data_IF_871984392164
#
_entry.id   IF_871984392164
#
_cell.length_a   1.000
_cell.length_b   1.000
_cell.length_c   1.000
_cell.angle_alpha   90.00
_cell.angle_beta   90.00
_cell.angle_gamma   90.00
#
_symmetry.space_group_name_H-M   'P 1'
#
loop_
_entity.id
_entity.type
_entity.pdbx_description
1 polymer ?
#
# COMPACT_ATOMS: atom_id res chain seq x y z
N UNK A 1 18.91 -61.25 -19.67
CA UNK A 1 19.93 -60.10 -19.07
C UNK A 1 19.65 -59.18 -19.94
N UNK A 2 19.92 -57.42 -19.82
CA UNK A 2 19.69 -56.33 -20.07
C UNK A 2 18.68 -55.70 -20.13
N UNK A 3 18.29 -55.31 -18.38
CA UNK A 3 17.99 -54.05 -17.96
C UNK A 3 19.36 -52.72 -17.70
N UNK A 4 18.97 -51.74 -19.07
CA UNK A 4 19.77 -50.86 -18.90
C UNK A 4 19.11 -49.84 -17.98
N UNK A 5 19.79 -49.82 -16.67
CA UNK A 5 19.79 -48.53 -15.78
C UNK A 5 19.98 -46.99 -16.35
N UNK A 6 19.07 -45.90 -16.44
CA UNK A 6 19.06 -44.64 -15.98
C UNK A 6 19.68 -44.57 -15.04
N UNK A 7 20.44 -43.92 -14.58
CA UNK A 7 20.53 -42.91 -13.68
C UNK A 7 20.53 -41.25 -13.60
N UNK A 8 19.23 -41.01 -13.75
CA UNK A 8 18.97 -39.74 -13.60
C UNK A 8 19.34 -39.13 -12.35
N UNK A 9 20.42 -38.24 -11.87
CA UNK A 9 21.33 -37.69 -10.74
C UNK A 9 20.06 -36.13 -10.50
N UNK A 10 19.34 -36.09 -10.10
CA UNK A 10 18.26 -35.00 -9.58
C UNK A 10 19.04 -34.33 -8.67
N UNK A 11 19.79 -33.17 -9.38
CA UNK A 11 20.50 -31.95 -8.79
C UNK A 11 19.62 -31.45 -8.01
N UNK A 12 18.83 -32.04 -6.90
CA UNK A 12 18.54 -30.82 -6.06
C UNK A 12 19.42 -29.85 -5.60
N UNK A 13 19.49 -28.34 -5.78
CA UNK A 13 19.52 -27.25 -5.69
C UNK A 13 19.28 -26.60 -4.22
N UNK A 14 19.44 -27.02 -3.31
CA UNK A 14 19.67 -26.51 -2.21
C UNK A 14 20.03 -25.34 -2.10
N UNK A 15 19.41 -23.86 -2.50
CA UNK A 15 19.45 -22.76 -2.39
C UNK A 15 19.76 -22.62 -0.96
N UNK A 16 21.33 -22.72 -0.36
CA UNK A 16 21.60 -22.20 0.91
C UNK A 16 21.17 -20.99 0.98
N UNK A 17 20.41 -20.53 1.97
CA UNK A 17 20.19 -18.91 2.21
C UNK A 17 21.11 -19.45 3.60
N UNK A 18 22.29 -18.93 3.57
CA UNK A 18 23.66 -18.71 3.84
C UNK A 18 22.79 -17.61 4.21
N UNK A 19 22.74 -17.77 5.98
CA UNK A 19 23.16 -17.12 7.25
C UNK A 19 24.37 -16.08 7.49
N UNK A 20 25.00 -15.62 6.29
CA UNK A 20 26.52 -14.83 6.85
C UNK A 20 26.02 -13.86 7.64
N UNK A 21 27.50 -13.52 8.43
CA UNK A 21 27.10 -12.35 9.77
C UNK A 21 27.23 -10.85 9.44
N UNK A 22 27.18 -10.51 10.45
CA UNK A 22 26.55 -9.13 10.45
C UNK A 22 27.65 -8.11 10.18
N UNK A 23 28.81 -8.57 9.41
CA UNK A 23 29.33 -7.53 9.01
C UNK A 23 29.43 -6.83 7.42
N UNK A 24 27.98 -8.03 6.56
CA UNK A 24 27.67 -7.35 5.01
C UNK A 24 26.56 -6.48 4.84
N UNK A 25 26.37 -5.79 6.42
CA UNK A 25 25.16 -5.00 6.01
C UNK A 25 25.46 -3.61 5.27
N UNK A 26 26.99 -3.13 5.71
CA UNK A 26 27.12 -1.43 4.99
C UNK A 26 27.60 -2.14 3.47
N UNK A 27 28.66 -3.03 3.35
CA UNK A 27 28.19 -3.18 1.73
C UNK A 27 26.75 -3.33 1.20
N UNK A 28 25.82 -4.34 1.44
CA UNK A 28 24.63 -4.52 1.16
C UNK A 28 24.20 -3.29 0.48
N UNK A 29 23.79 -2.02 2.03
CA UNK A 29 23.54 -1.07 1.42
C UNK A 29 24.48 0.00 1.30
N UNK A 30 25.81 0.11 0.62
CA UNK A 30 26.35 0.48 0.00
C UNK A 30 26.25 0.21 -1.57
N UNK A 31 26.08 -0.90 -2.11
CA UNK A 31 25.56 -1.63 -3.21
C UNK A 31 24.02 -1.28 -3.38
N UNK A 32 23.16 -1.39 -2.96
CA UNK A 32 21.92 -0.80 -2.50
C UNK A 32 21.86 0.47 -2.98
N UNK A 33 22.20 1.54 -2.37
CA UNK A 33 22.17 2.68 -2.42
C UNK A 33 23.02 3.50 -3.66
N UNK A 34 24.31 2.39 -4.47
CA UNK A 34 24.92 2.63 -5.34
C UNK A 34 24.82 3.76 -6.19
N UNK A 35 23.57 3.84 -6.77
CA UNK A 35 23.35 4.48 -8.36
C UNK A 35 21.82 5.82 -7.14
N UNK A 36 22.06 6.06 -6.07
CA UNK A 36 20.59 7.02 -5.41
C UNK A 36 19.49 6.81 -6.20
N UNK A 37 19.00 5.63 -6.75
CA UNK A 37 17.65 5.58 -7.28
C UNK A 37 16.69 4.65 -6.15
N UNK A 38 17.32 3.57 -5.07
CA UNK A 38 17.20 2.89 -3.98
C UNK A 38 17.63 3.29 -2.45
N UNK A 39 16.98 3.07 -2.01
CA UNK A 39 17.15 3.29 -0.13
C UNK A 39 16.83 1.76 0.87
N UNK A 40 18.03 1.73 1.88
CA UNK A 40 18.39 0.85 1.72
C UNK A 40 17.43 0.98 3.59
N UNK A 41 16.66 0.10 3.72
CA UNK A 41 16.18 -0.33 4.99
C UNK A 41 16.44 -1.22 5.90
N UNK A 42 16.49 -0.99 7.58
CA UNK A 42 16.73 -2.19 8.13
C UNK A 42 16.30 -1.90 9.92
N UNK A 43 15.57 -3.11 10.26
CA UNK A 43 15.07 -2.66 11.38
C UNK A 43 15.91 -3.69 12.23
N UNK A 44 15.38 -3.21 14.12
CA UNK A 44 16.24 -3.80 15.36
C UNK A 44 16.46 -5.27 15.44
N UNK A 45 15.47 -6.19 14.89
CA UNK A 45 15.53 -7.52 14.64
C UNK A 45 16.31 -7.86 13.15
N UNK A 46 17.03 -7.04 12.39
CA UNK A 46 18.38 -7.33 11.10
C UNK A 46 17.58 -7.83 10.04
N UNK A 47 16.15 -7.17 10.34
CA UNK A 47 15.13 -7.75 8.76
C UNK A 47 15.51 -6.31 7.97
N UNK A 48 16.26 -6.43 6.97
CA UNK A 48 16.40 -5.38 5.89
C UNK A 48 15.79 -5.39 4.26
N UNK A 49 15.72 -4.66 3.81
CA UNK A 49 15.53 -4.39 2.70
C UNK A 49 15.44 -2.75 1.72
N UNK A 50 15.61 -3.38 0.60
CA UNK A 50 16.33 -1.91 -0.56
C UNK A 50 14.73 -1.54 -1.43
N UNK A 51 14.53 -0.27 -0.99
CA UNK A 51 13.59 0.09 -2.10
C UNK A 51 13.62 0.82 -2.96
N UNK A 52 13.18 0.61 -4.10
CA UNK A 52 13.94 1.67 -5.43
C UNK A 52 12.60 1.81 -6.16
N UNK A 53 12.47 3.12 -6.38
CA UNK A 53 11.59 3.93 -7.15
C UNK A 53 11.77 3.36 -8.61
N UNK A 54 10.40 3.06 -9.43
CA UNK A 54 10.40 2.93 -11.30
C UNK A 54 9.38 3.69 -11.52
N UNK A 55 9.97 3.89 -12.95
CA UNK A 55 8.26 4.57 -13.24
C UNK A 55 7.40 3.30 -13.75
N UNK A 56 6.16 3.76 -13.56
CA UNK A 56 5.20 2.85 -14.12
C UNK A 56 4.80 2.18 -15.41
N UNK A 57 5.83 2.61 -16.37
CA UNK A 57 6.06 1.87 -17.67
C UNK A 57 7.28 0.90 -17.66
N UNK A 58 7.52 0.20 -16.83
CA UNK A 58 8.46 -0.39 -16.95
C UNK A 58 7.90 -1.64 -16.42
N UNK A 59 8.22 -3.17 -17.19
CA UNK A 59 8.14 -4.18 -16.71
C UNK A 59 8.49 -5.08 -14.96
N UNK A 60 7.87 -5.13 -14.21
CA UNK A 60 8.03 -5.39 -12.91
C UNK A 60 7.75 -6.51 -12.35
N UNK A 61 7.29 -7.63 -13.55
CA UNK A 61 6.31 -8.67 -12.68
C UNK A 61 7.46 -9.73 -11.68
N UNK A 62 8.50 -9.36 -12.07
CA UNK A 62 9.67 -10.00 -10.98
C UNK A 62 9.75 -9.52 -10.03
N UNK A 63 9.65 -8.71 -9.44
CA UNK A 63 9.65 -8.03 -8.39
C UNK A 63 8.21 -7.94 -7.74
N UNK A 64 8.21 -7.66 -6.57
CA UNK A 64 7.41 -7.42 -5.44
C UNK A 64 7.41 -5.72 -5.23
N UNK A 65 6.11 -4.97 -6.16
CA UNK A 65 6.45 -3.17 -6.45
C UNK A 65 4.85 -3.45 -5.73
N UNK A 66 4.98 -1.52 -5.45
CA UNK A 66 4.45 -1.33 -4.44
C UNK A 66 3.24 -0.02 -5.61
N UNK A 67 2.14 0.46 -5.65
CA UNK A 67 1.97 2.00 -6.45
C UNK A 67 1.84 2.79 -4.69
N UNK A 68 2.82 3.77 -5.06
CA UNK A 68 2.22 5.01 -4.27
C UNK A 68 1.68 5.87 -4.79
N UNK A 69 0.70 6.65 -4.23
CA UNK A 69 0.20 7.71 -5.00
C UNK A 69 0.29 8.80 -5.07
N UNK A 70 1.75 9.03 -5.27
CA UNK A 70 2.59 10.00 -6.04
C UNK A 70 3.07 9.79 -7.47
N UNK A 71 1.90 10.51 -8.03
CA UNK A 71 1.62 10.48 -9.46
C UNK A 71 2.57 10.02 -10.26
N UNK A 72 2.62 8.69 -10.60
CA UNK A 72 3.56 7.78 -11.98
C UNK A 72 4.92 7.32 -11.24
N UNK A 73 5.12 7.28 -9.91
CA UNK A 73 5.98 6.10 -9.31
C UNK A 73 5.47 4.78 -8.39
N UNK A 74 6.61 3.88 -8.85
CA UNK A 74 6.18 2.23 -8.13
C UNK A 74 7.61 2.36 -7.65
N UNK A 75 7.30 1.29 -6.01
CA UNK A 75 8.13 1.28 -5.47
C UNK A 75 8.42 -0.30 -5.42
N UNK A 76 9.65 -0.60 -5.52
CA UNK A 76 9.55 -2.36 -5.49
C UNK A 76 10.91 -2.60 -4.48
N UNK A 77 10.74 -3.75 -3.95
CA UNK A 77 11.61 -4.40 -3.30
C UNK A 77 12.64 -4.82 -4.22
N UNK A 78 13.84 -4.47 -3.88
CA UNK A 78 15.26 -5.18 -4.98
C UNK A 78 15.59 -6.59 -4.42
N UNK A 79 14.93 -7.43 -5.82
CA UNK A 79 15.64 -9.08 -5.45
C UNK A 79 16.99 -8.84 -5.61
N UNK A 80 17.32 -9.82 -4.44
CA UNK A 80 19.41 -9.76 -3.70
C UNK A 80 19.21 -8.70 -2.75
N UNK A 81 19.06 -7.73 -2.87
CA UNK A 81 19.21 -7.03 -1.22
C UNK A 81 17.57 -6.65 -0.43
N UNK A 82 17.52 -8.04 -0.14
CA UNK A 82 15.99 -8.28 0.66
C UNK A 82 16.13 -9.42 1.61
N UNK A 83 15.85 -9.35 2.79
CA UNK A 83 15.94 -10.36 3.59
C UNK A 83 14.80 -11.49 4.07
N UNK A 84 13.52 -10.35 3.88
CA UNK A 84 12.22 -10.55 3.95
C UNK A 84 11.27 -11.81 3.45
N UNK A 85 11.13 -12.74 3.39
CA UNK A 85 10.52 -13.99 2.80
C UNK A 85 9.23 -13.63 2.00
N UNK A 86 8.15 -12.84 2.70
CA UNK A 86 6.85 -12.17 2.15
C UNK A 86 7.37 -11.52 1.45
N UNK A 87 8.29 -10.64 1.12
CA UNK A 87 8.45 -9.55 0.45
C UNK A 87 9.51 -10.10 -0.94
N UNK A 88 9.77 -11.44 -1.10
CA UNK A 88 10.79 -11.79 -2.15
C UNK A 88 9.80 -12.59 -2.92
N UNK A 89 9.60 -11.92 -4.54
CA UNK A 89 8.86 -13.24 -5.20
C UNK A 89 9.92 -14.50 -5.85
N UNK A 90 10.99 -14.27 -5.80
CA UNK A 90 12.00 -15.07 -5.58
C UNK A 90 12.13 -16.31 -4.95
N UNK A 91 11.25 -15.79 -3.78
CA UNK A 91 10.64 -16.94 -2.76
C UNK A 91 10.03 -18.12 -2.44
N UNK A 92 9.09 -18.07 -3.59
CA UNK A 92 7.32 -18.40 -3.82
C UNK A 92 7.13 -18.29 -2.64
N UNK A 93 7.45 -17.63 -1.31
CA UNK A 93 6.66 -16.95 -0.49
C UNK A 93 5.89 -15.75 -0.20
N UNK A 94 5.52 -14.94 -1.53
CA UNK A 94 5.17 -13.55 -1.20
C UNK A 94 4.00 -13.51 -0.84
N UNK A 95 3.59 -13.22 0.24
CA UNK A 95 2.70 -12.33 0.78
C UNK A 95 2.43 -11.16 1.00
N UNK A 96 1.48 -10.56 -0.27
CA UNK A 96 1.87 -9.17 -0.71
C UNK A 96 1.11 -8.42 0.43
N UNK A 97 0.45 -8.55 1.79
CA UNK A 97 -0.03 -8.04 3.00
C UNK A 97 0.55 -8.14 3.65
N UNK A 98 1.52 -8.58 4.21
CA UNK A 98 2.46 -8.86 4.56
C UNK A 98 3.80 -8.17 4.59
N UNK A 99 4.02 -8.23 3.34
CA UNK A 99 5.29 -6.95 2.52
C UNK A 99 5.05 -5.95 2.68
N UNK A 100 3.62 -5.38 2.11
CA UNK A 100 3.11 -4.38 2.21
C UNK A 100 3.06 -3.64 3.74
N UNK A 101 3.00 -4.45 5.21
CA UNK A 101 2.71 -3.84 6.29
C UNK A 101 4.86 -3.84 6.76
N UNK A 102 5.33 -4.52 6.19
CA UNK A 102 6.92 -4.00 6.63
C UNK A 102 7.19 -3.34 5.79
N UNK A 103 7.02 -2.75 4.50
CA UNK A 103 6.96 -1.85 3.27
C UNK A 103 6.69 -0.36 4.48
N UNK A 104 5.60 -0.29 4.94
CA UNK A 104 4.81 0.92 5.85
C UNK A 104 5.96 1.20 7.25
N UNK A 105 6.45 -0.04 8.05
CA UNK A 105 6.95 0.17 8.82
C UNK A 105 8.50 0.76 8.79
N UNK A 106 9.32 0.46 7.74
CA UNK A 106 10.36 0.90 7.07
C UNK A 106 10.52 2.42 6.99
N UNK A 107 9.05 2.64 5.68
CA UNK A 107 8.98 4.16 5.51
C UNK A 107 8.36 4.97 6.12
N UNK A 108 7.23 4.55 7.37
CA UNK A 108 6.49 5.68 8.26
C UNK A 108 7.26 5.46 9.43
N UNK A 109 6.82 6.78 9.92
CA UNK A 109 7.57 7.14 11.73
C UNK A 109 6.60 8.33 11.94
N UNK A 110 5.55 8.46 11.09
CA UNK A 110 4.70 9.52 11.73
C UNK A 110 3.05 8.71 12.24
N UNK A 111 2.22 9.35 12.53
CA UNK A 111 0.60 9.59 12.34
C UNK A 111 -0.15 9.56 11.11
N UNK A 112 0.53 9.45 9.82
CA UNK A 112 0.03 10.19 8.67
C UNK A 112 1.17 9.33 7.23
N UNK A 113 0.13 9.03 6.64
CA UNK A 113 0.98 8.66 5.20
C UNK A 113 0.51 9.33 4.02
N UNK A 114 1.86 9.87 3.67
CA UNK A 114 1.20 11.08 3.16
C UNK A 114 0.92 10.51 0.91
N UNK A 115 0.77 9.03 0.49
CA UNK A 115 0.42 8.60 -0.29
C UNK A 115 -0.14 7.37 0.37
N UNK A 116 -0.94 6.40 -0.51
CA UNK A 116 -2.16 5.60 -0.37
C UNK A 116 -1.19 4.21 -1.40
N UNK A 117 -1.41 2.84 -0.31
CA UNK A 117 0.00 1.95 -0.97
C UNK A 117 -1.38 0.89 -2.02
N UNK A 118 -0.87 0.70 -3.18
CA UNK A 118 -2.01 -0.03 -3.73
C UNK A 118 -1.33 -1.25 -4.66
N UNK A 119 -1.99 -2.42 -4.65
CA UNK A 119 -1.15 -3.41 -5.38
C UNK A 119 -0.83 -3.23 -6.54
N UNK A 120 0.46 -3.85 -7.34
CA UNK A 120 1.04 -3.58 -8.77
C UNK A 120 0.47 -4.94 -9.04
N UNK A 121 0.25 -4.91 -9.84
CA UNK A 121 -0.39 -4.40 -11.29
C UNK A 121 -1.57 -3.61 -10.99
N UNK A 122 -2.61 -4.24 -10.13
CA UNK A 122 -3.70 -4.09 -10.08
C UNK A 122 -4.77 -3.24 -9.23
N UNK A 123 -3.49 -1.90 -8.92
CA UNK A 123 -4.35 -1.20 -8.18
C UNK A 123 -5.29 -1.24 -6.87
N UNK A 124 -5.40 -2.80 -6.62
CA UNK A 124 -6.09 -3.21 -5.78
C UNK A 124 -5.99 -2.45 -4.34
N UNK A 125 -6.50 -2.40 -3.48
CA UNK A 125 -6.36 -1.64 -1.95
C UNK A 125 -5.54 -2.92 -1.61
N UNK A 126 -4.92 -2.97 -0.73
CA UNK A 126 -4.05 -4.08 0.14
C UNK A 126 -5.06 -4.29 1.37
N UNK A 127 -4.89 -2.80 2.30
CA UNK A 127 -5.36 -3.16 3.27
C UNK A 127 -6.57 -2.82 3.25
N UNK A 128 -7.38 -3.82 4.61
CA UNK A 128 -8.68 -3.72 5.44
C UNK A 128 -8.76 -2.92 6.70
N UNK A 129 -8.29 -2.42 6.93
CA UNK A 129 -7.92 -1.67 8.54
C UNK A 129 -7.83 -0.14 8.89
N UNK A 130 -8.37 0.15 9.65
CA UNK A 130 -8.62 1.50 10.03
C UNK A 130 -7.40 2.38 10.47
N UNK A 131 -6.39 1.48 10.82
CA UNK A 131 -5.46 2.30 11.45
C UNK A 131 -4.25 2.80 10.61
N UNK A 132 -4.48 2.35 9.32
CA UNK A 132 -3.77 2.33 7.72
C UNK A 132 -4.64 3.20 6.81
N UNK A 133 -6.18 3.55 6.98
CA UNK A 133 -7.11 4.04 6.38
C UNK A 133 -6.79 5.14 7.15
N UNK A 134 -6.91 5.40 8.95
CA UNK A 134 -6.53 6.71 9.40
C UNK A 134 -5.62 7.45 8.54
N UNK A 135 -4.22 6.99 8.97
CA UNK A 135 -2.77 7.69 8.33
C UNK A 135 -2.90 7.68 6.97
N UNK A 136 -3.58 6.86 6.02
CA UNK A 136 -3.69 7.57 4.40
C UNK A 136 -4.30 8.68 4.07
N UNK A 137 -5.66 8.61 5.10
CA UNK A 137 -6.41 9.76 4.98
C UNK A 137 -5.92 11.04 5.43
N UNK A 138 -5.06 11.29 6.96
CA UNK A 138 -4.95 12.40 7.28
C UNK A 138 -3.60 12.61 6.90
N UNK A 139 -2.81 11.59 5.94
CA UNK A 139 -1.86 12.43 5.16
C UNK A 139 -2.25 12.88 3.64
N UNK A 140 -3.29 12.73 3.24
CA UNK A 140 -3.81 13.67 2.14
C UNK A 140 -4.89 14.46 2.32
N UNK A 141 -4.56 14.92 3.69
CA UNK A 141 -5.07 16.09 4.31
C UNK A 141 -7.00 16.03 4.42
N UNK A 142 -7.07 15.12 4.34
CA UNK A 142 -8.72 14.29 4.94
C UNK A 142 -8.63 14.16 6.34
N UNK A 143 -9.99 14.05 6.55
CA UNK A 143 -10.53 14.18 8.11
C UNK A 143 -11.44 12.74 7.82
N UNK A 144 -11.16 11.69 8.84
CA UNK A 144 -11.41 10.25 9.07
C UNK A 144 -12.97 10.61 10.29
N UNK A 145 -13.93 10.06 9.68
CA UNK A 145 -14.57 10.26 10.91
C UNK A 145 -15.37 8.62 11.12
N UNK A 146 -15.29 7.90 12.40
CA UNK A 146 -15.86 6.88 12.49
C UNK A 146 -17.70 6.92 13.05
N UNK A 147 -18.52 6.02 13.00
CA UNK A 147 -19.50 5.85 12.88
C UNK A 147 -19.71 4.62 13.64
N UNK A 148 -20.46 4.62 14.89
CA UNK A 148 -20.88 3.72 15.61
C UNK A 148 -20.08 2.95 16.03
N UNK A 149 -18.76 2.43 15.58
CA UNK A 149 -18.00 1.56 15.59
C UNK A 149 -16.31 2.15 15.38
N UNK A 150 -15.17 2.36 15.69
CA UNK A 150 -13.68 2.03 15.06
C UNK A 150 -13.77 1.77 13.47
N UNK A 151 -14.48 0.09 13.49
CA UNK A 151 -14.33 -0.02 11.80
C UNK A 151 -15.19 0.46 10.83
N UNK A 152 -16.04 0.98 11.21
CA UNK A 152 -17.16 1.81 10.49
C UNK A 152 -17.24 3.51 10.28
N UNK A 153 -16.51 3.57 8.85
CA UNK A 153 -15.85 4.87 8.93
C UNK A 153 -16.04 5.36 7.26
N UNK A 154 -15.92 6.80 7.29
CA UNK A 154 -15.77 7.57 6.53
C UNK A 154 -14.62 8.33 6.29
N UNK A 155 -13.84 8.05 5.22
CA UNK A 155 -12.74 9.14 4.87
C UNK A 155 -12.94 10.52 3.96
N UNK A 156 -12.72 11.91 4.29
CA UNK A 156 -13.30 12.87 3.90
C UNK A 156 -11.88 13.76 3.43
N UNK A 157 -12.04 13.89 1.75
CA UNK A 157 -10.58 14.59 1.09
C UNK A 157 -11.15 15.73 0.77
N UNK A 158 -10.59 17.07 0.75
CA UNK A 158 -10.64 18.32 0.35
C UNK A 158 -10.95 18.29 -0.88
N UNK A 159 -11.93 18.62 -2.09
CA UNK A 159 -11.84 18.63 -3.09
C UNK A 159 -11.04 19.67 -3.52
N UNK A 160 -10.38 19.03 -4.78
CA UNK A 160 -8.89 20.32 -5.29
C UNK A 160 -9.91 20.24 -6.59
N UNK A 161 -9.33 21.69 -7.14
CA UNK A 161 -9.95 21.95 -8.80
C UNK A 161 -9.35 20.55 -9.86
N UNK A 162 -8.57 20.22 -9.60
CA UNK A 162 -8.06 18.86 -10.48
C UNK A 162 -9.15 17.73 -10.26
N UNK A 163 -9.60 17.40 -9.00
CA UNK A 163 -10.69 16.14 -8.25
C UNK A 163 -11.51 17.22 -8.88
N UNK A 164 -12.67 18.39 -8.77
CA UNK A 164 -13.73 18.94 -8.70
C UNK A 164 -13.98 18.82 -10.39
N UNK A 165 -13.41 18.45 -11.46
CA UNK A 165 -13.91 18.19 -12.85
C UNK A 165 -14.87 17.21 -12.84
N UNK A 166 -14.94 15.69 -11.44
CA UNK A 166 -15.41 14.95 -11.21
C UNK A 166 -16.77 14.84 -10.52
N UNK A 167 -16.97 15.93 -10.35
CA UNK A 167 -18.03 16.13 -8.67
C UNK A 167 -19.02 15.10 -9.22
N UNK A 168 -19.69 14.77 -10.10
CA UNK A 168 -20.96 13.97 -10.82
C UNK A 168 -20.61 12.69 -9.92
N UNK A 169 -19.40 12.23 -9.79
CA UNK A 169 -18.83 10.62 -9.51
C UNK A 169 -18.58 10.78 -8.30
N UNK A 170 -18.74 11.38 -7.51
CA UNK A 170 -18.34 11.83 -6.00
C UNK A 170 -19.12 12.22 -5.28
N UNK A 171 -19.56 11.42 -3.69
CA UNK A 171 -20.39 12.17 -2.69
C UNK A 171 -19.83 13.27 -2.02
N UNK A 172 -19.72 14.50 -2.54
CA UNK A 172 -18.95 15.50 -1.76
C UNK A 172 -20.05 16.09 -0.63
N UNK A 173 -19.67 16.91 0.34
CA UNK A 173 -20.48 17.57 1.26
C UNK A 173 -19.80 18.89 1.65
N UNK A 174 -20.62 19.73 1.91
CA UNK A 174 -19.93 21.07 2.89
C UNK A 174 -19.14 20.84 4.47
N UNK A 175 -17.87 21.17 4.69
CA UNK A 175 -17.40 20.71 5.94
C UNK A 175 -16.60 21.72 6.20
N UNK A 176 -16.67 22.71 7.38
CA UNK A 176 -15.69 23.83 8.21
C UNK A 176 -16.15 24.84 6.47
N UNK A 177 -16.74 25.41 6.05
CA UNK A 177 -17.14 25.70 4.38
C UNK A 177 -16.29 25.27 3.48
N UNK A 178 -15.87 24.18 3.30
CA UNK A 178 -15.16 23.55 2.28
C UNK A 178 -15.81 22.50 1.57
N UNK A 179 -15.14 21.80 0.51
CA UNK A 179 -16.09 20.75 -0.22
C UNK A 179 -15.27 19.77 0.10
N UNK A 180 -15.67 18.92 0.64
CA UNK A 180 -14.82 17.45 1.16
C UNK A 180 -16.16 16.19 0.36
N UNK A 181 -15.16 15.22 -0.33
CA UNK A 181 -15.45 14.08 -0.92
C UNK A 181 -15.13 12.71 -0.52
N UNK A 182 -16.05 12.09 -0.12
CA UNK A 182 -15.79 10.64 0.11
C UNK A 182 -14.68 9.84 -0.57
N UNK A 183 -13.92 9.25 -0.04
CA UNK A 183 -12.97 8.69 -0.63
C UNK A 183 -12.92 6.97 -0.20
N UNK A 184 -13.28 6.54 -1.65
CA UNK A 184 -14.29 5.46 -1.55
C UNK A 184 -13.34 4.46 -1.02
N UNK A 185 -12.21 4.20 -1.46
CA UNK A 185 -10.88 3.35 -1.10
C UNK A 185 -10.33 3.27 0.47
N UNK A 186 -10.92 4.35 1.30
CA UNK A 186 -10.43 5.02 2.63
C UNK A 186 -11.73 5.00 3.38
N UNK A 187 -12.95 4.22 2.96
CA UNK A 187 -14.48 4.09 3.66
C UNK A 187 -14.99 2.67 3.87
N UNK A 188 -14.86 2.80 4.90
CA UNK A 188 -15.74 0.89 5.40
C UNK A 188 -17.08 1.50 5.77
N UNK A 189 -17.81 2.43 6.01
CA UNK A 189 -19.09 2.10 5.67
C UNK A 189 -19.42 2.57 4.67
N UNK A 190 -20.02 0.89 4.20
CA UNK A 190 -20.96 0.77 2.87
C UNK A 190 -21.67 1.42 2.23
N UNK A 191 -22.34 2.07 3.13
CA UNK A 191 -23.77 3.09 2.59
C UNK A 191 -22.97 3.91 2.03
N UNK A 192 -21.44 5.44 2.16
CA UNK A 192 -20.61 5.65 1.57
C UNK A 192 -19.93 5.08 0.59
N UNK A 193 -19.64 4.06 0.02
CA UNK A 193 -18.69 3.14 -0.80
C UNK A 193 -19.54 2.80 -1.81
N UNK A 194 -20.12 4.28 -3.33
CA UNK A 194 -20.53 3.81 -4.32
C UNK A 194 -20.46 2.03 -5.03
N UNK A 195 -19.71 1.43 -4.88
CA UNK A 195 -19.10 0.54 -5.40
C UNK A 195 -19.87 -0.67 -4.81
N UNK A 196 -20.46 -0.69 -3.51
CA UNK A 196 -20.97 -1.22 -2.73
C UNK A 196 -22.19 -1.65 -2.74
N UNK A 197 -22.83 -2.98 -2.48
CA UNK A 197 -23.99 -3.21 -2.95
C UNK A 197 -25.14 -2.32 -1.76
N UNK A 198 -24.63 -2.01 -0.26
CA UNK A 198 -25.19 -1.69 0.50
C UNK A 198 -25.30 0.12 0.07
N UNK A 199 -24.26 0.74 -0.34
CA UNK A 199 -24.74 1.95 -1.16
C UNK A 199 -25.60 2.93 -1.15
N UNK A 200 -25.99 4.22 -0.30
CA UNK A 200 -27.35 4.38 -0.44
C UNK A 200 -26.31 5.73 0.55
N UNK A 201 -27.11 6.59 -0.83
CA UNK A 201 -26.39 8.43 -0.44
C UNK A 201 -27.26 8.71 0.57
N UNK A 202 -28.68 8.40 0.88
CA UNK A 202 -29.24 9.47 2.17
C UNK A 202 -28.88 8.83 3.34
N UNK A 203 -28.22 7.30 3.52
CA UNK A 203 -27.84 6.28 4.44
C UNK A 203 -26.38 7.41 4.69
N UNK A 204 -25.54 7.61 3.52
CA UNK A 204 -24.56 8.20 3.40
C UNK A 204 -24.58 9.56 4.43
N UNK A 205 -25.62 10.52 3.65
CA UNK A 205 -25.34 11.82 4.24
C UNK A 205 -25.99 11.55 5.62
N UNK A 206 -26.76 10.93 6.21
CA UNK A 206 -27.03 10.77 7.52
C UNK A 206 -26.28 10.60 8.38
N UNK A 207 -24.69 9.80 8.30
CA UNK A 207 -24.05 9.32 9.19
C UNK A 207 -22.91 10.68 8.83
N UNK A 208 -23.28 11.44 7.75
CA UNK A 208 -22.11 12.62 8.02
C UNK A 208 -22.68 13.52 8.70
N UNK A 209 -23.99 14.04 8.96
CA UNK A 209 -24.64 15.10 8.92
C UNK A 209 -24.51 14.32 10.71
N UNK A 210 -24.35 13.39 11.79
CA UNK A 210 -23.38 13.49 12.94
C UNK A 210 -22.53 13.98 13.44
N UNK A 211 -21.70 14.53 12.27
CA UNK A 211 -20.62 15.55 12.30
C UNK A 211 -20.73 16.45 11.98
N UNK A 212 -21.47 17.61 12.02
CA UNK A 212 -21.88 18.47 11.38
C UNK A 212 -21.53 18.94 10.01
N UNK A 213 -21.53 17.52 9.35
CA UNK A 213 -21.26 18.20 7.74
C UNK A 213 -22.82 18.14 6.91
N UNK A 214 -22.90 19.08 6.20
CA UNK A 214 -24.14 19.35 5.38
C UNK A 214 -23.53 19.19 3.94
N UNK A 215 -24.79 18.81 2.87
CA UNK A 215 -24.77 19.16 1.58
C UNK A 215 -24.63 20.10 1.14
N UNK A 216 -23.88 20.03 -0.36
CA UNK A 216 -24.16 21.65 -0.89
C UNK A 216 -25.35 21.78 -1.36
N UNK A 217 -25.99 22.49 -0.72
CA UNK A 217 -27.17 22.78 -1.68
C UNK A 217 -26.89 23.61 -3.02
N UNK A 218 -27.62 23.24 -4.24
CA UNK A 218 -27.37 24.51 -5.58
C UNK A 218 -28.30 24.82 -4.74
#
# INVERSE_FOLDING_TARGET
MNFKTIFSIAALALAAVSANPVNNIATIKKECEGDGLATFYINDNGEYTCLRQHHKEENLDYRTCFFTDAEGSVVCVEEGFNNIPSCSKNSGATDYEDCAEKFIRFIDHDDKLPYRIRKFPTHEKIFSNYEIDFKECNGNNGVLLSYKTRDNYVCLEKATPKKVKMLSDKDCFKYNDEIHCVVQDNTSAKACVRGAKEYDHERCRRILSIHGIKEINN
#
